data_IF_242743063486
#
_entry.id   IF_242743063486
#
_cell.length_a   1.000
_cell.length_b   1.000
_cell.length_c   1.000
_cell.angle_alpha   90.00
_cell.angle_beta   90.00
_cell.angle_gamma   90.00
#
_symmetry.space_group_name_H-M   'P 1'
#
loop_
_entity.id
_entity.type
_entity.pdbx_description
1 polymer ?
#
# COMPACT_ATOMS: atom_id res chain seq x y z
N UNK A 1 28.80 -39.48 8.39
CA UNK A 1 27.10 -39.88 7.41
C UNK A 1 26.90 -38.57 6.70
N UNK A 2 26.61 -38.75 4.98
CA UNK A 2 26.15 -38.30 3.97
C UNK A 2 24.58 -38.29 4.01
N UNK A 3 23.59 -37.37 3.66
CA UNK A 3 22.31 -37.54 3.63
C UNK A 3 22.80 -36.79 2.08
N UNK A 4 21.88 -37.98 1.63
CA UNK A 4 21.54 -38.15 -0.42
C UNK A 4 20.36 -37.25 -0.53
N UNK A 5 20.20 -36.25 -1.33
CA UNK A 5 19.20 -35.30 -1.62
C UNK A 5 17.92 -36.36 -2.37
N UNK A 6 17.03 -36.38 -2.49
CA UNK A 6 15.86 -37.27 -3.25
C UNK A 6 14.95 -36.06 -3.70
N UNK A 7 14.60 -35.94 -4.76
CA UNK A 7 13.46 -35.39 -5.77
C UNK A 7 11.93 -35.35 -5.08
N UNK A 8 11.76 -35.03 -3.61
CA UNK A 8 10.26 -35.40 -2.61
C UNK A 8 9.40 -33.90 -2.46
N UNK A 9 10.02 -32.81 -3.24
CA UNK A 9 9.87 -31.56 -3.41
C UNK A 9 9.41 -30.93 -4.72
N UNK A 10 8.00 -30.46 -4.87
CA UNK A 10 7.43 -29.41 -6.29
C UNK A 10 7.73 -27.98 -6.13
N UNK A 11 8.08 -27.98 -7.24
CA UNK A 11 8.43 -26.25 -7.56
C UNK A 11 7.05 -25.73 -7.23
N UNK A 12 7.12 -24.50 -6.50
CA UNK A 12 6.37 -23.46 -6.46
C UNK A 12 6.73 -21.79 -6.85
N UNK A 13 5.48 -21.32 -7.49
CA UNK A 13 5.69 -19.93 -8.12
C UNK A 13 6.40 -18.94 -7.26
N UNK A 14 7.23 -17.95 -7.44
CA UNK A 14 8.08 -17.27 -7.04
C UNK A 14 8.14 -15.71 -7.62
N UNK A 15 8.19 -14.84 -7.14
CA UNK A 15 7.00 -14.22 -6.21
C UNK A 15 5.77 -14.62 -6.15
N UNK A 16 5.28 -14.91 -5.07
CA UNK A 16 4.26 -15.72 -4.89
C UNK A 16 2.50 -14.41 -5.14
N UNK A 17 3.14 -13.37 -5.32
CA UNK A 17 2.26 -12.39 -5.76
C UNK A 17 3.33 -11.52 -6.26
N UNK A 18 2.59 -10.71 -7.11
CA UNK A 18 2.78 -9.71 -8.17
C UNK A 18 1.86 -8.86 -8.61
N UNK A 19 2.42 -7.07 -8.80
CA UNK A 19 1.35 -5.94 -9.15
C UNK A 19 1.31 -5.53 -11.06
N UNK A 20 0.36 -5.30 -11.44
CA UNK A 20 0.65 -4.97 -12.32
C UNK A 20 -0.25 -3.94 -12.91
N UNK A 21 -0.34 -3.38 -13.82
CA UNK A 21 -1.11 -2.06 -14.46
C UNK A 21 -2.56 -2.86 -14.92
N UNK A 22 -3.71 -1.91 -14.80
CA UNK A 22 -4.86 -2.62 -15.76
C UNK A 22 -4.83 -2.86 -17.50
N UNK A 23 -3.68 -1.90 -18.22
CA UNK A 23 -3.67 -1.39 -19.76
C UNK A 23 -2.38 -2.68 -19.15
N UNK A 24 -1.97 -3.41 -20.19
CA UNK A 24 -1.01 -4.28 -20.97
C UNK A 24 0.30 -2.97 -21.56
N UNK A 25 1.29 -2.70 -20.58
CA UNK A 25 2.36 -1.63 -21.11
C UNK A 25 3.43 -2.36 -21.20
N UNK A 26 4.33 -2.34 -21.88
CA UNK A 26 5.47 -3.68 -22.85
C UNK A 26 6.26 -3.99 -21.30
N UNK A 27 6.43 -3.37 -20.37
CA UNK A 27 6.42 -4.39 -19.18
C UNK A 27 6.13 -5.31 -18.69
N UNK A 28 6.71 -6.44 -18.71
CA UNK A 28 5.97 -7.34 -18.61
C UNK A 28 6.82 -8.10 -17.28
N UNK A 29 6.10 -9.04 -16.11
CA UNK A 29 6.63 -9.74 -15.57
C UNK A 29 6.96 -10.91 -15.24
N UNK A 30 8.70 -11.02 -14.66
CA UNK A 30 9.28 -11.99 -14.70
C UNK A 30 8.96 -12.69 -13.10
N UNK A 31 8.38 -14.14 -13.59
CA UNK A 31 8.65 -15.42 -12.25
C UNK A 31 9.87 -16.05 -12.99
N UNK A 32 9.83 -16.71 -11.34
CA UNK A 32 10.57 -17.89 -11.60
C UNK A 32 10.04 -19.24 -10.62
N UNK A 33 10.76 -20.26 -10.18
CA UNK A 33 9.91 -21.26 -9.53
C UNK A 33 11.21 -21.19 -8.10
N UNK A 34 10.22 -21.55 -7.08
CA UNK A 34 11.16 -22.14 -5.65
C UNK A 34 11.16 -23.56 -5.47
N UNK A 35 11.87 -24.33 -5.51
CA UNK A 35 12.14 -25.84 -4.86
C UNK A 35 13.36 -26.02 -3.95
N UNK A 36 13.48 -26.35 -2.66
CA UNK A 36 13.79 -26.66 -1.69
C UNK A 36 14.98 -27.62 -2.09
N UNK A 37 14.68 -28.48 -2.97
CA UNK A 37 15.83 -29.68 -3.31
C UNK A 37 16.94 -29.00 -3.95
N UNK A 38 18.13 -29.90 -3.72
CA UNK A 38 19.33 -29.27 -4.21
C UNK A 38 19.64 -29.81 -5.53
N UNK A 39 20.47 -29.49 -6.58
CA UNK A 39 21.21 -29.80 -8.00
C UNK A 39 21.30 -30.78 -8.12
N UNK A 40 20.73 -31.87 -8.52
CA UNK A 40 19.76 -31.70 -9.78
C UNK A 40 18.42 -31.48 -9.59
N UNK A 41 17.87 -31.89 -8.18
CA UNK A 41 16.53 -32.63 -8.65
C UNK A 41 15.51 -31.38 -8.44
N UNK A 42 15.90 -29.46 -8.01
CA UNK A 42 15.75 -28.63 -8.43
C UNK A 42 15.81 -28.12 -10.24
N UNK A 43 15.48 -26.92 -10.48
CA UNK A 43 16.03 -26.14 -11.70
C UNK A 43 16.54 -26.82 -12.48
N UNK A 44 16.30 -27.14 -14.03
CA UNK A 44 15.87 -26.14 -14.97
C UNK A 44 14.27 -26.70 -14.66
N UNK A 45 13.58 -25.13 -14.41
CA UNK A 45 12.04 -25.68 -14.71
C UNK A 45 11.29 -25.59 -15.62
N UNK A 46 9.97 -26.38 -15.66
CA UNK A 46 9.13 -26.17 -17.03
C UNK A 46 7.72 -25.65 -16.60
N UNK A 47 7.62 -23.95 -16.75
CA UNK A 47 6.88 -23.15 -16.58
C UNK A 47 5.13 -23.48 -17.76
N UNK A 48 4.23 -23.80 -17.69
CA UNK A 48 2.98 -23.65 -18.38
C UNK A 48 2.03 -23.07 -18.04
N UNK A 49 1.09 -22.30 -18.68
CA UNK A 49 -0.07 -21.87 -18.03
C UNK A 49 -1.16 -23.12 -17.75
N UNK A 50 -2.00 -23.42 -16.96
CA UNK A 50 -2.87 -23.94 -16.80
C UNK A 50 -4.18 -24.12 -18.23
N UNK A 51 -4.92 -25.06 -18.34
CA UNK A 51 -5.87 -24.78 -19.13
C UNK A 51 -7.12 -24.94 -18.48
N UNK A 52 -7.27 -24.64 -17.35
CA UNK A 52 -8.42 -24.47 -16.41
C UNK A 52 -8.00 -23.75 -14.97
N UNK A 53 -8.85 -22.65 -14.70
CA UNK A 53 -10.33 -21.59 -15.61
C UNK A 53 -10.13 -21.54 -17.18
N UNK A 54 -10.85 -21.39 -18.26
CA UNK A 54 -10.53 -21.16 -19.40
C UNK A 54 -10.14 -19.93 -19.79
N UNK A 55 -10.71 -19.18 -18.88
CA UNK A 55 -10.12 -17.18 -18.81
C UNK A 55 -8.34 -17.37 -18.34
N UNK A 56 -8.43 -18.17 -17.76
CA UNK A 56 -6.69 -17.81 -17.32
C UNK A 56 -6.16 -17.88 -18.67
N UNK A 57 -5.91 -18.42 -20.23
CA UNK A 57 -5.74 -18.44 -21.08
C UNK A 57 -6.00 -17.47 -22.36
N UNK A 58 -7.21 -16.94 -21.55
CA UNK A 58 -8.41 -15.71 -22.35
C UNK A 58 -7.50 -14.11 -21.88
N UNK A 59 -6.90 -14.16 -20.50
CA UNK A 59 -6.54 -12.88 -20.01
C UNK A 59 -4.92 -12.98 -20.33
N UNK A 60 -4.30 -13.99 -19.88
CA UNK A 60 -2.48 -14.05 -19.98
C UNK A 60 -1.87 -14.92 -20.61
N UNK A 61 -0.76 -14.67 -20.97
CA UNK A 61 0.50 -15.42 -21.89
C UNK A 61 1.23 -15.85 -20.94
N UNK A 62 1.74 -16.66 -20.40
CA UNK A 62 3.13 -17.23 -20.17
C UNK A 62 3.88 -17.61 -20.96
N UNK A 63 5.24 -16.74 -21.39
CA UNK A 63 6.77 -17.35 -21.82
C UNK A 63 7.46 -17.75 -21.74
N UNK A 64 7.99 -18.61 -21.51
CA UNK A 64 9.72 -19.05 -20.88
C UNK A 64 10.53 -18.72 -21.74
N UNK A 65 11.64 -17.99 -21.17
CA UNK A 65 12.61 -17.01 -21.00
C UNK A 65 13.84 -18.20 -21.10
N UNK A 66 13.82 -18.71 -20.29
CA UNK A 66 14.57 -20.08 -19.85
C UNK A 66 14.35 -21.34 -19.34
N UNK A 67 15.60 -21.61 -18.70
CA UNK A 67 14.96 -23.07 -17.59
C UNK A 67 14.76 -22.60 -16.06
N UNK A 68 15.20 -20.99 -15.97
CA UNK A 68 14.86 -20.44 -14.57
C UNK A 68 14.03 -19.98 -14.56
N UNK A 69 13.33 -18.73 -15.88
CA UNK A 69 12.90 -17.62 -15.69
C UNK A 69 11.76 -17.92 -17.00
N UNK A 70 10.34 -17.15 -16.18
CA UNK A 70 9.58 -17.40 -17.60
C UNK A 70 8.93 -16.04 -17.10
N UNK A 71 7.79 -15.41 -18.55
CA UNK A 71 7.38 -14.06 -18.01
C UNK A 71 6.34 -14.38 -18.48
N UNK A 72 5.23 -13.53 -17.47
CA UNK A 72 3.98 -13.75 -17.23
C UNK A 72 3.34 -11.87 -18.24
N UNK A 73 2.46 -12.05 -18.97
CA UNK A 73 1.96 -10.46 -19.70
C UNK A 73 0.15 -10.79 -19.67
N UNK A 74 -0.05 -9.68 -19.74
CA UNK A 74 -1.85 -9.54 -19.80
C UNK A 74 -2.06 -9.78 -21.27
N UNK A 75 -2.99 -10.61 -21.90
CA UNK A 75 -3.47 -11.01 -23.43
C UNK A 75 -3.93 -10.09 -23.63
N UNK A 76 -5.51 -9.05 -22.82
CA UNK A 76 -5.82 -8.57 -23.04
C UNK A 76 -5.55 -6.98 -23.33
N UNK A 77 -6.34 -5.95 -23.77
CA UNK A 77 -6.13 -4.46 -23.97
C UNK A 77 -5.99 -3.97 -22.57
N UNK A 78 -7.05 -4.26 -21.72
CA UNK A 78 -7.57 -3.74 -20.30
C UNK A 78 -8.47 -4.91 -19.73
N UNK A 79 -8.05 -4.53 -18.40
CA UNK A 79 -8.12 -5.63 -17.05
C UNK A 79 -8.51 -5.12 -15.80
N UNK A 80 -9.52 -5.07 -15.44
CA UNK A 80 -10.23 -4.10 -14.16
C UNK A 80 -9.44 -4.05 -12.75
N UNK A 81 -9.07 -3.54 -11.81
CA UNK A 81 -8.36 -3.03 -10.98
C UNK A 81 -8.90 -4.60 -9.93
N UNK A 82 -8.23 -5.33 -9.20
CA UNK A 82 -8.53 -6.39 -8.42
C UNK A 82 -7.65 -7.59 -7.99
N UNK A 83 -7.53 -8.43 -7.36
CA UNK A 83 -6.77 -9.71 -7.34
C UNK A 83 -7.26 -10.58 -8.07
N UNK A 84 -6.33 -11.28 -8.84
CA UNK A 84 -6.66 -12.11 -9.96
C UNK A 84 -5.71 -13.40 -9.60
N UNK A 85 -6.06 -14.65 -9.30
CA UNK A 85 -4.89 -15.86 -9.26
C UNK A 85 -5.00 -16.81 -10.48
N UNK A 86 -3.63 -16.75 -11.25
CA UNK A 86 -3.21 -17.36 -11.97
C UNK A 86 -2.89 -18.76 -12.23
N UNK A 87 -3.31 -19.39 -12.59
CA UNK A 87 -3.08 -21.35 -12.12
C UNK A 87 -1.48 -21.54 -13.46
N UNK A 88 -0.38 -21.59 -12.60
CA UNK A 88 0.64 -21.46 -13.38
C UNK A 88 1.13 -23.37 -12.91
N UNK A 89 1.41 -24.24 -14.22
CA UNK A 89 1.85 -25.49 -13.52
C UNK A 89 3.44 -25.51 -13.87
N UNK A 90 4.12 -25.91 -13.03
CA UNK A 90 5.71 -25.68 -12.52
C UNK A 90 5.99 -27.39 -12.49
N UNK A 91 7.41 -27.66 -13.31
CA UNK A 91 7.87 -29.49 -13.39
C UNK A 91 9.05 -28.98 -13.34
N UNK A 92 10.12 -29.33 -12.46
CA UNK A 92 11.28 -29.66 -11.92
C UNK A 92 12.15 -30.41 -13.14
N UNK A 93 13.39 -30.87 -12.58
CA UNK A 93 14.41 -31.43 -13.66
C UNK A 93 14.67 -33.15 -13.09
N UNK A 94 14.11 -33.15 -11.82
CA UNK A 94 14.57 -34.39 -10.86
C UNK A 94 14.48 -35.70 -11.25
N UNK A 95 15.55 -36.89 -11.18
CA UNK A 95 14.46 -37.86 -11.69
C UNK A 95 13.57 -38.62 -10.77
N UNK A 96 12.48 -38.59 -11.84
CA UNK A 96 11.21 -38.47 -11.81
C UNK A 96 10.59 -37.04 -11.29
N UNK A 97 10.18 -36.51 -12.49
CA UNK A 97 10.41 -35.22 -12.52
C UNK A 97 8.65 -34.64 -11.80
N UNK A 98 8.92 -34.15 -10.29
CA UNK A 98 7.49 -33.46 -9.65
C UNK A 98 6.98 -31.92 -10.05
N UNK A 99 5.36 -31.88 -10.42
CA UNK A 99 5.29 -30.91 -10.91
C UNK A 99 3.75 -30.54 -10.14
N UNK A 100 3.82 -29.63 -9.92
CA UNK A 100 2.64 -28.68 -9.26
C UNK A 100 1.94 -27.65 -10.17
N UNK A 101 0.86 -27.57 -9.32
CA UNK A 101 -0.34 -25.95 -10.06
C UNK A 101 -0.01 -24.92 -9.00
N UNK A 102 1.05 -23.95 -8.96
CA UNK A 102 0.70 -23.23 -8.09
C UNK A 102 -0.14 -21.77 -8.78
N UNK A 103 -0.47 -21.25 -8.07
CA UNK A 103 -1.04 -19.40 -8.30
C UNK A 103 -0.68 -18.27 -7.69
N UNK A 104 -0.28 -17.65 -9.10
CA UNK A 104 0.37 -16.48 -8.56
C UNK A 104 -0.53 -15.42 -8.81
N UNK A 105 -0.61 -14.50 -8.01
CA UNK A 105 -1.88 -13.78 -7.15
C UNK A 105 -1.40 -12.39 -7.88
N UNK A 106 -2.09 -11.66 -9.05
CA UNK A 106 -1.83 -10.51 -9.74
C UNK A 106 -2.69 -9.42 -8.90
N UNK A 107 -2.06 -8.57 -8.52
CA UNK A 107 -2.94 -7.33 -8.03
C UNK A 107 -2.69 -6.51 -9.19
N UNK A 108 -3.53 -6.10 -9.86
CA UNK A 108 -3.99 -5.45 -10.97
C UNK A 108 -4.75 -3.94 -10.14
N UNK A 109 -4.17 -2.99 -10.93
CA UNK A 109 -4.17 -1.20 -10.01
C UNK A 109 -4.25 -0.47 -11.43
N UNK A 110 -4.62 0.79 -11.04
CA UNK A 110 -4.67 2.05 -11.75
C UNK A 110 -3.06 2.20 -11.20
N UNK A 111 -2.20 2.35 -12.86
CA UNK A 111 -1.04 3.12 -12.46
C UNK A 111 -0.57 4.34 -12.80
N UNK A 112 0.26 5.11 -11.85
CA UNK A 112 0.95 6.55 -12.79
C UNK A 112 1.62 6.41 -14.35
N UNK A 113 2.19 7.28 -14.49
CA UNK A 113 2.84 7.70 -15.88
C UNK A 113 4.16 7.04 -15.70
N UNK A 114 4.96 6.58 -14.47
CA UNK A 114 5.78 5.84 -14.14
C UNK A 114 5.87 4.14 -14.84
N UNK A 115 4.29 3.72 -14.34
CA UNK A 115 3.58 2.00 -14.40
C UNK A 115 3.77 1.59 -12.62
N UNK A 116 4.01 2.57 -11.94
CA UNK A 116 3.62 2.19 -10.38
C UNK A 116 2.34 2.03 -10.19
N UNK A 117 1.98 1.14 -9.21
CA UNK A 117 0.44 1.13 -8.27
C UNK A 117 0.52 2.33 -7.18
N UNK A 118 -0.39 2.74 -7.51
CA UNK A 118 -0.71 3.80 -6.36
C UNK A 118 -1.70 3.43 -5.37
N UNK A 119 -1.31 2.98 -4.25
CA UNK A 119 -2.03 2.62 -3.11
C UNK A 119 -2.88 4.23 -2.42
N UNK A 120 -4.24 4.39 -3.22
CA UNK A 120 -5.15 5.14 -2.82
C UNK A 120 -5.30 5.80 -1.43
N UNK A 121 -4.86 4.90 -0.62
CA UNK A 121 -4.80 4.43 0.73
C UNK A 121 -4.01 5.26 1.75
N UNK A 122 -2.90 5.53 0.89
CA UNK A 122 -1.68 6.40 1.70
C UNK A 122 -2.16 8.12 1.80
N UNK A 123 -3.33 8.87 1.17
CA UNK A 123 -3.27 10.02 0.82
C UNK A 123 -4.30 10.41 1.97
N UNK A 124 -5.14 9.37 2.08
CA UNK A 124 -6.08 9.86 3.39
C UNK A 124 -5.55 10.10 4.70
N UNK A 125 -4.40 9.07 5.03
CA UNK A 125 -3.63 9.29 5.96
C UNK A 125 -3.29 10.99 6.39
N UNK A 126 -2.80 11.73 5.74
CA UNK A 126 -1.86 13.10 5.48
C UNK A 126 -3.35 13.56 5.80
N UNK A 127 -4.60 13.69 6.42
CA UNK A 127 -5.28 14.50 7.02
C UNK A 127 -4.83 15.34 8.40
N UNK A 128 -4.81 16.26 8.19
CA UNK A 128 -4.54 16.99 9.52
C UNK A 128 -5.53 16.68 10.53
N UNK A 129 -4.34 15.81 11.43
CA UNK A 129 -4.97 15.16 12.99
C UNK A 129 -6.13 16.04 13.20
N UNK A 130 -7.16 15.63 13.90
CA UNK A 130 -8.33 16.36 14.25
C UNK A 130 -8.37 17.73 15.50
N UNK A 131 -6.66 17.88 16.19
CA UNK A 131 -6.52 18.54 16.88
C UNK A 131 -6.01 19.63 16.08
N UNK A 132 -5.21 19.09 14.86
CA UNK A 132 -4.49 20.43 14.17
C UNK A 132 -5.63 21.08 13.62
N UNK A 133 -6.86 20.89 13.06
CA UNK A 133 -8.29 21.47 12.45
C UNK A 133 -8.63 22.45 14.23
N UNK A 134 -9.08 22.23 15.17
CA UNK A 134 -9.22 22.69 15.91
C UNK A 134 -8.84 23.86 16.32
N UNK A 135 -7.19 23.73 16.34
CA UNK A 135 -6.37 24.61 16.41
C UNK A 135 -6.58 25.78 15.45
N UNK A 136 -6.40 25.60 14.36
CA UNK A 136 -6.58 26.07 13.45
C UNK A 136 -7.94 27.20 13.43
N UNK A 137 -9.09 26.27 13.65
CA UNK A 137 -9.93 27.16 13.85
C UNK A 137 -10.32 28.30 15.03
N UNK A 138 -9.72 27.96 16.02
CA UNK A 138 -9.83 28.52 17.25
C UNK A 138 -9.15 29.44 17.05
N UNK A 139 -7.31 29.79 16.33
CA UNK A 139 -6.89 30.69 15.73
C UNK A 139 -7.41 31.35 14.84
N UNK A 140 -8.41 31.62 13.84
CA UNK A 140 -8.99 32.21 13.19
C UNK A 140 -10.23 32.92 13.94
N UNK A 141 -10.66 32.44 15.17
CA UNK A 141 -12.02 33.17 15.99
C UNK A 141 -10.96 34.26 16.22
N UNK A 142 -9.95 33.66 16.89
CA UNK A 142 -9.08 34.72 18.11
C UNK A 142 -8.87 36.09 16.95
N UNK A 143 -8.80 35.37 15.50
CA UNK A 143 -7.81 36.65 14.67
C UNK A 143 -9.57 37.64 14.55
N UNK A 144 -10.38 36.87 13.92
CA UNK A 144 -11.52 37.79 13.81
C UNK A 144 -12.60 38.59 15.03
N UNK A 145 -12.07 37.62 16.28
CA UNK A 145 -12.60 38.59 17.09
C UNK A 145 -11.64 39.78 17.71
N UNK A 146 -10.39 39.77 17.73
CA UNK A 146 -9.75 41.39 17.70
C UNK A 146 -10.19 42.19 16.85
N UNK A 147 -10.20 41.92 15.56
CA UNK A 147 -10.84 43.00 14.73
C UNK A 147 -11.90 43.77 14.97
N UNK A 148 -12.92 43.09 16.25
CA UNK A 148 -14.05 43.59 16.87
C UNK A 148 -13.56 44.56 18.27
N UNK A 149 -12.20 44.40 18.75
CA UNK A 149 -12.07 45.38 19.66
C UNK A 149 -11.20 46.29 19.55
N UNK A 150 -10.88 46.83 17.95
CA UNK A 150 -9.81 47.77 17.91
C UNK A 150 -10.94 49.30 18.00
N UNK A 151 -11.83 49.26 18.31
CA UNK A 151 -12.50 50.45 18.52
C UNK A 151 -13.34 51.09 19.89
N UNK A 152 -12.73 51.20 21.15
CA UNK A 152 -13.23 53.08 22.05
C UNK A 152 -12.11 52.86 22.89
N UNK A 153 -10.73 53.64 22.56
CA UNK A 153 -10.06 54.29 23.54
C UNK A 153 -9.69 55.71 23.23
N UNK A 154 -11.02 56.59 23.14
CA UNK A 154 -10.20 57.91 23.15
C UNK A 154 -10.19 58.53 24.78
N UNK A 155 -8.62 59.06 24.42
CA UNK A 155 -8.47 59.44 25.95
C UNK A 155 -9.15 60.63 26.65
N UNK A 156 -9.45 60.14 27.98
CA UNK A 156 -10.04 61.13 28.72
C UNK A 156 -9.01 61.64 30.04
N UNK A 157 -8.47 62.18 30.74
CA UNK A 157 -7.68 62.29 32.39
C UNK A 157 -8.50 62.34 33.13
N UNK A 158 -8.18 61.86 34.33
CA UNK A 158 -7.85 61.51 35.54
C UNK A 158 -8.36 60.33 36.35
N UNK A 159 -7.72 60.20 37.58
CA UNK A 159 -6.76 58.60 37.85
C UNK A 159 -8.44 57.81 38.87
N UNK A 160 -8.32 56.77 38.77
CA UNK A 160 -8.66 55.74 39.56
C UNK A 160 -8.47 54.84 39.86
N UNK A 161 -7.85 54.17 41.13
CA UNK A 161 -7.11 53.09 41.23
C UNK A 161 -7.46 51.79 40.86
N UNK A 162 -6.37 50.93 40.09
CA UNK A 162 -6.35 49.59 39.53
C UNK A 162 -7.35 48.89 40.02
N UNK A 163 -8.07 48.02 40.14
CA UNK A 163 -8.45 46.82 40.46
C UNK A 163 -8.11 46.15 39.52
N UNK A 164 -7.69 44.43 40.10
CA UNK A 164 -6.81 43.37 39.04
C UNK A 164 -7.77 43.20 38.21
N UNK A 165 -7.44 43.16 36.89
CA UNK A 165 -8.33 42.14 35.48
C UNK A 165 -8.34 41.15 35.94
N UNK A 166 -9.77 40.49 36.40
CA UNK A 166 -9.73 38.82 36.60
C UNK A 166 -9.62 38.60 34.65
N UNK A 167 -8.86 37.46 34.49
CA UNK A 167 -9.02 36.75 33.02
C UNK A 167 -10.16 36.97 32.76
N UNK A 168 -10.43 36.69 31.62
CA UNK A 168 -11.90 36.70 30.60
C UNK A 168 -12.29 34.92 31.15
N UNK A 169 -13.24 34.71 31.16
CA UNK A 169 -13.85 33.15 31.40
C UNK A 169 -13.35 32.32 29.84
N UNK A 170 -13.19 33.02 29.05
CA UNK A 170 -12.73 32.36 27.89
C UNK A 170 -11.42 31.78 28.36
N UNK A 171 -10.31 32.40 28.96
CA UNK A 171 -9.67 32.14 29.07
C UNK A 171 -9.36 31.11 30.10
N UNK A 172 -9.87 31.31 31.15
CA UNK A 172 -9.73 29.72 31.77
C UNK A 172 -10.80 28.65 31.19
N UNK A 173 -11.36 28.86 30.64
CA UNK A 173 -11.69 27.80 29.56
C UNK A 173 -11.03 27.03 28.84
N UNK A 174 -10.08 28.10 27.95
CA UNK A 174 -8.71 27.75 27.14
C UNK A 174 -7.80 26.77 28.21
N UNK A 175 -7.26 27.22 28.84
CA UNK A 175 -6.22 26.69 30.27
C UNK A 175 -7.10 25.28 30.55
N UNK A 176 -8.17 25.03 30.69
CA UNK A 176 -8.93 23.48 31.28
C UNK A 176 -9.13 22.62 30.06
N UNK A 177 -8.98 22.96 28.69
CA UNK A 177 -9.43 22.75 27.53
C UNK A 177 -8.28 21.84 26.99
N UNK A 178 -7.11 22.86 26.87
CA UNK A 178 -5.78 22.54 26.91
C UNK A 178 -5.23 21.17 28.17
N UNK A 179 -5.37 21.50 29.34
CA UNK A 179 -4.97 20.54 30.42
C UNK A 179 -5.87 19.62 29.97
N UNK A 180 -6.79 19.22 29.63
CA UNK A 180 -7.58 17.69 29.50
C UNK A 180 -7.26 17.01 28.28
N UNK A 181 -7.01 18.27 27.27
CA UNK A 181 -6.30 17.76 26.20
C UNK A 181 -5.01 16.60 25.98
N UNK A 182 -3.97 17.31 27.34
CA UNK A 182 -2.66 17.02 27.39
C UNK A 182 -2.91 15.92 28.35
N UNK A 183 -3.83 15.21 29.27
CA UNK A 183 -4.25 14.19 29.74
C UNK A 183 -4.80 13.46 29.32
N UNK A 184 -5.36 13.63 28.42
CA UNK A 184 -6.18 12.15 27.26
C UNK A 184 -4.91 11.24 26.19
N UNK A 185 -3.38 12.02 26.20
CA UNK A 185 -2.42 11.25 25.67
C UNK A 185 -1.45 10.85 26.48
N UNK A 186 -2.03 10.43 27.81
CA UNK A 186 -1.07 9.45 28.74
C UNK A 186 -1.65 8.37 28.68
#
# INVERSE_FOLDING_TARGET
MYLLDINDNAPHVFPPEVEMCEKPEPNAINITASDPDLTPNAGPFAFELANRPADARRNWTLTRLNGEYAQIRLRIGFLESGIYEVPIIITDSGNLPMSNTSYLRVKVCQCDHHGDCVDMERIIAAGLGTGAIIAILICIIIMLGQSGCMQAHTHTPYPHPLLPHSPSRVFLNLQNIIYVQYQSKV
#
